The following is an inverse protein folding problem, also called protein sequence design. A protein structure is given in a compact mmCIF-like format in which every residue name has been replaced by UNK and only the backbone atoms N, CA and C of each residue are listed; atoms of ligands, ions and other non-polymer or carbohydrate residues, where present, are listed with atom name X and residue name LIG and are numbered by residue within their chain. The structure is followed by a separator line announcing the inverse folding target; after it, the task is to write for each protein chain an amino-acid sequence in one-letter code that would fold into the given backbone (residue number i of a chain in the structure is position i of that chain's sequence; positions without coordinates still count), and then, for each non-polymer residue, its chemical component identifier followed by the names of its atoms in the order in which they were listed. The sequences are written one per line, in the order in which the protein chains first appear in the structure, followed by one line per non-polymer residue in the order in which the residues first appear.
data_IF_934844466192
#
_entry.id   IF_934844466192
#
_cell.length_a   1.000
_cell.length_b   1.000
_cell.length_c   1.000
_cell.angle_alpha   90.00
_cell.angle_beta   90.00
_cell.angle_gamma   90.00
#
_symmetry.space_group_name_H-M   'P 1'
#
loop_
_entity.id
_entity.type
_entity.pdbx_description
1 polymer ?
#
# COMPACT_ATOMS: atom_id res chain seq x y z
N UNK A 1 12.47 10.73 -14.51
CA UNK A 1 13.31 10.07 -13.30
C UNK A 1 13.26 8.24 -13.73
N UNK A 2 14.06 7.89 -13.51
CA UNK A 2 14.38 6.48 -13.86
C UNK A 2 14.49 5.49 -11.97
N UNK A 3 13.06 5.65 -11.68
CA UNK A 3 12.91 4.84 -10.15
C UNK A 3 12.71 3.01 -10.47
N UNK A 4 14.02 2.71 -9.66
CA UNK A 4 13.48 1.23 -9.66
C UNK A 4 11.78 0.65 -9.18
N UNK A 5 11.05 1.49 -8.52
CA UNK A 5 9.73 0.93 -7.52
C UNK A 5 9.57 2.56 -7.81
N UNK A 6 7.91 2.75 -7.36
CA UNK A 6 6.88 3.70 -6.94
C UNK A 6 5.76 2.86 -5.65
N UNK A 7 6.33 3.53 -4.13
CA UNK A 7 5.10 3.52 -3.50
C UNK A 7 4.40 4.77 -3.24
N UNK A 8 3.15 4.96 -3.48
CA UNK A 8 2.40 6.45 -2.73
C UNK A 8 1.92 6.11 -1.12
N UNK A 9 1.43 7.01 -0.52
CA UNK A 9 1.52 6.82 0.61
C UNK A 9 0.19 7.80 0.78
N UNK A 10 -1.07 6.42 1.55
CA UNK A 10 -2.49 7.53 1.53
C UNK A 10 -2.86 7.27 3.07
N UNK A 11 -3.80 7.71 3.58
CA UNK A 11 -5.08 7.02 4.62
C UNK A 11 -5.79 7.63 4.03
N UNK A 12 -6.98 6.57 4.58
CA UNK A 12 -8.34 6.38 3.83
C UNK A 12 -9.33 6.74 4.31
N UNK A 13 -10.71 7.20 3.76
CA UNK A 13 -11.66 7.91 4.61
C UNK A 13 -12.94 7.05 3.80
N UNK A 14 -13.80 6.61 4.73
CA UNK A 14 -15.14 6.67 4.10
C UNK A 14 -16.40 6.89 4.96
N UNK A 15 -17.31 7.55 4.26
CA UNK A 15 -18.25 8.90 4.38
C UNK A 15 -19.25 7.75 5.28
N UNK A 16 -19.92 6.45 5.26
CA UNK A 16 -20.20 5.84 6.25
C UNK A 16 -19.84 5.34 7.77
N UNK A 17 -18.07 5.73 7.41
CA UNK A 17 -17.43 5.11 8.75
C UNK A 17 -17.78 3.77 9.12
N UNK A 18 -17.42 3.20 8.37
CA UNK A 18 -17.76 1.57 8.35
C UNK A 18 -16.23 0.58 7.88
N UNK A 19 -15.56 1.76 7.00
CA UNK A 19 -14.24 1.21 6.45
C UNK A 19 -13.05 1.67 7.84
N UNK A 20 -12.55 0.77 8.25
CA UNK A 20 -11.40 0.78 8.91
C UNK A 20 -9.99 -0.68 8.36
N UNK A 21 -8.84 -0.21 8.99
CA UNK A 21 -7.67 -1.47 8.40
C UNK A 21 -6.74 -0.83 7.82
N UNK A 22 -6.03 -1.50 7.06
CA UNK A 22 -4.83 -1.07 6.53
C UNK A 22 -5.10 -1.81 4.81
N UNK A 23 -4.77 -1.62 4.09
CA UNK A 23 -5.25 -2.17 2.61
C UNK A 23 -3.65 -1.53 1.29
N UNK A 24 -3.45 -2.12 0.82
CA UNK A 24 -2.36 -2.00 -0.17
C UNK A 24 -3.01 -2.65 -1.82
N UNK A 25 -2.92 -1.32 -2.51
CA UNK A 25 -3.45 -1.31 -4.41
C UNK A 25 -2.20 -1.28 -4.54
N UNK A 26 -2.64 -2.33 -6.02
CA UNK A 26 -1.49 -2.28 -7.47
C UNK A 26 -2.44 -2.44 -8.30
N UNK A 27 -2.07 -2.07 -9.52
CA UNK A 27 -2.64 -2.08 -10.87
C UNK A 27 -2.02 -2.43 -12.06
N UNK A 28 -2.26 -3.66 -12.90
CA UNK A 28 -2.06 -4.38 -13.78
C UNK A 28 -2.80 -5.17 -14.51
N UNK A 29 -3.51 -4.41 -14.83
CA UNK A 29 -4.98 -5.28 -15.66
C UNK A 29 -4.40 -5.80 -17.12
N UNK A 30 -5.36 -6.86 -17.50
CA UNK A 30 -4.99 -7.64 -19.02
C UNK A 30 -5.25 -6.38 -20.15
N UNK A 31 -5.69 -5.27 -20.04
CA UNK A 31 -6.35 -4.25 -20.84
C UNK A 31 -4.73 -3.29 -21.25
N UNK A 32 -3.96 -3.72 -20.43
CA UNK A 32 -2.35 -2.56 -20.86
C UNK A 32 -1.64 -3.30 -20.06
N UNK A 33 -0.66 -4.21 -21.66
CA UNK A 33 0.25 -5.44 -21.75
C UNK A 33 1.23 -4.68 -20.77
N UNK A 34 1.65 -3.32 -20.45
CA UNK A 34 2.97 -3.00 -20.58
C UNK A 34 3.03 -3.14 -18.83
N UNK A 35 1.94 -2.63 -18.43
CA UNK A 35 1.34 -2.51 -17.30
C UNK A 35 1.04 -4.36 -16.57
N UNK A 36 0.21 -5.07 -17.08
CA UNK A 36 0.45 -6.73 -17.11
C UNK A 36 1.23 -7.43 -16.82
N UNK A 37 2.61 -7.05 -18.61
CA UNK A 37 3.76 -7.84 -17.95
C UNK A 37 4.69 -7.62 -16.72
N UNK A 38 4.01 -6.79 -15.80
CA UNK A 38 4.76 -6.48 -14.65
C UNK A 38 3.36 -7.08 -13.67
N UNK A 39 2.69 -7.66 -13.55
CA UNK A 39 1.55 -8.42 -12.33
C UNK A 39 2.45 -9.00 -11.17
N UNK A 40 3.09 -9.69 -11.39
CA UNK A 40 3.91 -10.35 -10.49
C UNK A 40 4.42 -9.36 -9.69
N UNK A 41 5.30 -8.43 -10.06
CA UNK A 41 6.08 -8.10 -9.90
C UNK A 41 5.19 -6.12 -8.69
N UNK A 42 4.10 -6.05 -9.11
CA UNK A 42 3.40 -5.04 -8.72
C UNK A 42 2.46 -5.69 -7.70
N UNK A 43 2.12 -6.92 -7.69
CA UNK A 43 1.26 -7.82 -6.74
C UNK A 43 2.64 -8.36 -5.09
N UNK A 44 3.32 -8.67 -5.65
CA UNK A 44 4.47 -9.17 -4.93
C UNK A 44 5.19 -7.44 -4.15
N UNK A 45 5.15 -6.36 -4.93
CA UNK A 45 5.26 -5.40 -3.94
C UNK A 45 4.50 -4.81 -3.15
N UNK A 46 3.27 -4.75 -3.41
CA UNK A 46 1.95 -4.83 -2.94
C UNK A 46 1.47 -5.79 -1.41
N UNK A 47 1.85 -7.31 -1.98
CA UNK A 47 1.43 -8.16 -0.82
C UNK A 47 2.81 -7.95 0.35
N UNK A 48 4.08 -7.70 0.01
CA UNK A 48 5.00 -7.24 1.26
C UNK A 48 5.23 -5.92 1.95
N UNK A 49 4.68 -4.92 1.15
CA UNK A 49 4.08 -3.63 1.96
C UNK A 49 2.83 -4.09 3.11
N UNK A 50 1.60 -4.65 1.98
CA UNK A 50 0.58 -5.08 3.19
C UNK A 50 1.08 -6.27 4.41
N UNK A 51 2.14 -6.89 4.23
CA UNK A 51 2.13 -8.37 5.78
C UNK A 51 3.27 -7.14 6.75
N UNK A 52 3.68 -6.23 5.90
CA UNK A 52 5.12 -5.40 7.38
C UNK A 52 3.71 -4.11 7.73
N UNK A 53 2.37 -3.88 7.26
CA UNK A 53 2.16 -2.95 7.77
C UNK A 53 1.11 -3.67 8.87
N UNK A 54 0.85 -4.69 8.38
CA UNK A 54 -0.23 -5.70 9.46
C UNK A 54 0.44 -5.98 10.29
N UNK A 55 1.77 -6.46 10.54
CA UNK A 55 2.63 -6.97 11.81
C UNK A 55 2.72 -6.22 12.24
N UNK A 56 3.44 -4.79 11.65
CA UNK A 56 3.95 -3.71 12.48
C UNK A 56 2.63 -2.91 13.48
N UNK A 57 1.50 -2.60 13.32
CA UNK A 57 0.52 -1.84 13.12
C UNK A 57 -1.00 -2.69 13.94
N UNK A 58 -1.03 -3.86 13.80
CA UNK A 58 -2.27 -4.86 14.13
C UNK A 58 -3.63 -4.44 14.09
N UNK A 59 -3.66 -3.79 12.74
CA UNK A 59 -4.75 -3.26 12.21
C UNK A 59 -5.41 -4.53 11.44
N UNK A 60 -6.78 -4.05 11.34
CA UNK A 60 -7.76 -4.91 10.66
C UNK A 60 -7.29 -4.75 8.63
N UNK A 61 -6.32 -6.15 8.55
CA UNK A 61 -6.00 -6.59 7.31
C UNK A 61 -7.24 -6.81 5.87
N UNK A 62 -7.20 -5.97 5.06
CA UNK A 62 -7.87 -5.68 4.12
C UNK A 62 -7.14 -6.24 3.07
N UNK A 63 -6.14 -6.71 2.94
CA UNK A 63 -5.13 -7.18 1.95
C UNK A 63 -4.75 -6.33 1.00
N UNK A 64 -3.87 -7.20 0.24
CA UNK A 64 -3.35 -6.42 -1.24
C UNK A 64 -4.65 -6.64 -2.08
N UNK A 65 -4.39 -5.44 -2.82
CA UNK A 65 -5.99 -6.10 -4.04
C UNK A 65 -5.59 -5.16 -5.64
N UNK A 66 -6.18 -5.22 -6.48
CA UNK A 66 -5.70 -4.84 -8.12
C UNK A 66 -6.71 -2.94 -7.72
N UNK A 67 -6.71 -2.26 -8.17
CA UNK A 67 -7.15 -0.70 -8.05
C UNK A 67 -6.35 0.19 -9.28
N UNK A 68 -7.88 0.70 -10.02
CA UNK A 68 -7.65 1.64 -11.03
C UNK A 68 -6.96 2.55 -10.83
N UNK A 69 -6.28 2.89 -9.72
CA UNK A 69 -5.92 4.80 -9.58
C UNK A 69 -4.74 4.95 -10.39
N UNK A 70 -5.16 6.41 -10.75
CA UNK A 70 -4.34 7.11 -11.68
C UNK A 70 -2.66 7.69 -11.41
N UNK A 71 -2.19 6.96 -10.22
CA UNK A 71 -1.01 7.41 -9.57
C UNK A 71 -0.33 5.60 -10.20
N UNK A 72 -1.05 5.17 -9.97
CA UNK A 72 -0.57 3.17 -10.68
C UNK A 72 -0.76 3.01 -11.91
N UNK A 73 -1.86 3.35 -12.54
CA UNK A 73 -1.84 3.54 -13.98
C UNK A 73 -0.67 3.89 -14.77
N UNK A 74 -0.24 5.74 -14.46
CA UNK A 74 0.90 6.41 -15.23
C UNK A 74 2.01 6.37 -15.00
N UNK A 75 1.98 5.19 -14.28
CA UNK A 75 3.76 4.98 -13.80
C UNK A 75 4.35 3.73 -14.45
N UNK A 76 5.31 3.66 -14.79
CA UNK A 76 6.26 2.77 -16.11
C UNK A 76 6.82 1.75 -15.13
N UNK A 77 7.48 1.91 -13.55
CA UNK A 77 8.09 0.90 -12.85
C UNK A 77 6.65 0.37 -11.78
N UNK A 78 7.11 -1.32 -11.28
CA UNK A 78 6.50 -1.78 -10.19
C UNK A 78 6.25 -0.81 -9.09
N UNK A 79 4.52 -0.72 -9.29
CA UNK A 79 4.27 0.53 -8.12
C UNK A 79 2.96 0.03 -7.29
N UNK A 80 2.97 0.52 -6.16
CA UNK A 80 1.69 -0.23 -5.32
C UNK A 80 1.28 1.41 -4.95
N UNK A 81 0.21 1.57 -4.10
CA UNK A 81 -0.28 2.94 -3.01
C UNK A 81 -0.24 1.86 -1.74
N UNK A 82 -0.45 2.59 -1.03
CA UNK A 82 -0.47 2.23 0.74
C UNK A 82 -1.79 2.88 1.03
N UNK A 83 -2.80 2.64 1.43
CA UNK A 83 -3.90 2.96 3.14
C UNK A 83 -3.71 2.33 4.27
N UNK A 84 -2.45 3.69 4.95
CA UNK A 84 -2.08 2.87 5.79
C UNK A 84 -3.14 2.74 6.79
N UNK A 85 -4.32 3.71 7.08
CA UNK A 85 -5.69 4.02 8.19
C UNK A 85 -6.39 4.69 7.37
N UNK A 86 -7.74 4.70 7.96
CA UNK A 86 -8.86 5.18 7.60
C UNK A 86 -8.46 6.56 8.47
N UNK A 87 -8.46 7.61 7.80
CA UNK A 87 -8.77 8.49 9.15
C UNK A 87 -10.37 8.93 9.40
N UNK A 88 -11.18 8.35 8.74
CA UNK A 88 -12.43 8.87 9.08
C UNK A 88 -12.94 8.01 9.84
N UNK A 89 -12.66 6.51 10.71
CA UNK A 89 -12.33 5.93 12.03
C UNK A 89 -11.88 6.41 13.29
N UNK A 90 -12.48 7.03 14.18
CA UNK A 90 -12.01 7.55 15.50
C UNK A 90 -10.61 6.96 16.25
N UNK A 91 -11.08 5.33 15.83
CA UNK A 91 -9.52 4.99 16.99
C UNK A 91 -8.46 5.02 15.76
N UNK A 92 -7.94 4.95 14.67
CA UNK A 92 -7.30 4.86 13.71
C UNK A 92 -6.95 6.63 13.81
N UNK A 93 -7.46 7.40 13.59
CA UNK A 93 -7.73 9.08 13.87
C UNK A 93 -6.58 9.19 14.73
N UNK A 94 -6.82 8.79 15.99
CA UNK A 94 -6.26 9.01 17.02
C UNK A 94 -5.07 7.87 17.16
N UNK A 95 -4.81 7.46 16.54
CA UNK A 95 -3.46 6.55 16.28
C UNK A 95 -2.37 7.27 14.96
N UNK A 96 -3.25 7.44 14.13
CA UNK A 96 -2.79 8.59 13.25
C UNK A 96 -1.81 9.94 13.52
N UNK A 97 -2.60 10.34 15.27
CA UNK A 97 -1.42 11.97 15.52
C UNK A 97 -0.99 11.37 16.22
N UNK A 98 -0.14 9.98 16.40
CA UNK A 98 0.85 9.76 17.69
C UNK A 98 1.87 9.22 16.21
N UNK A 99 2.98 10.07 16.76
CA UNK A 99 3.99 10.08 16.58
C UNK A 99 4.90 8.69 16.33
N UNK A 100 4.56 7.90 17.43
CA UNK A 100 4.99 6.20 17.35
C UNK A 100 4.72 5.92 16.20
N UNK A 101 3.23 5.94 15.59
CA UNK A 101 2.27 4.95 14.74
C UNK A 101 2.95 5.37 13.80
N UNK A 102 2.84 6.64 13.01
CA UNK A 102 3.80 6.89 12.09
C UNK A 102 4.93 6.15 11.72
N UNK A 103 5.85 6.62 13.02
CA UNK A 103 7.40 5.90 12.53
C UNK A 103 7.01 4.19 12.56
N UNK A 104 5.77 3.47 13.16
CA UNK A 104 6.07 2.42 12.86
C UNK A 104 5.52 1.95 11.35
N UNK A 105 4.65 2.61 10.55
CA UNK A 105 3.89 2.61 9.45
C UNK A 105 5.48 3.17 8.26
N UNK A 106 6.10 4.44 8.82
CA UNK A 106 7.33 3.96 8.14
C UNK A 106 8.03 2.75 7.76
N UNK A 107 8.54 2.52 8.85
CA UNK A 107 9.38 1.37 9.22
C UNK A 107 8.90 -0.16 8.64
N UNK A 108 7.83 0.28 8.29
CA UNK A 108 6.82 -1.06 8.19
C UNK A 108 7.27 -1.26 6.72
N UNK A 109 6.44 0.03 6.08
CA UNK A 109 6.64 0.53 4.74
C UNK A 109 7.93 0.12 4.07
N UNK A 110 8.90 0.52 4.85
CA UNK A 110 10.69 0.15 4.27
C UNK A 110 10.74 -0.84 4.69
N UNK A 111 10.59 -1.49 5.41
CA UNK A 111 10.85 -3.21 5.58
C UNK A 111 10.47 -3.91 4.47
N UNK A 112 8.83 -3.28 4.10
CA UNK A 112 8.26 -4.21 3.01
C UNK A 112 9.19 -4.00 1.51
N UNK A 113 9.36 -2.96 1.30
CA UNK A 113 10.47 -2.50 0.16
C UNK A 113 11.16 -3.34 -0.13
N UNK A 114 12.13 -2.94 1.03
CA UNK A 114 13.90 -4.24 1.35
C UNK A 114 13.42 -5.65 1.13
N UNK A 115 11.90 -6.10 1.49
CA UNK A 115 11.69 -7.53 1.53
C UNK A 115 11.62 -7.57 -0.06
N UNK A 116 10.58 -6.98 -0.63
CA UNK A 116 10.37 -6.93 -1.98
C UNK A 116 11.92 -7.22 -2.99
N UNK A 117 12.72 -6.38 -2.34
CA UNK A 117 13.97 -6.07 -3.19
C UNK A 117 15.05 -7.41 -3.27
N UNK A 118 14.24 -8.25 -1.90
CA UNK A 118 15.37 -9.39 -1.30
C UNK A 118 14.35 -10.68 -2.45
N UNK A 119 13.62 -10.65 -2.90
CA UNK A 119 12.89 -12.15 -3.07
C UNK A 119 12.35 -11.68 -4.60
N UNK A 120 12.79 -10.66 -5.35
CA UNK A 120 13.37 -10.44 -7.08
C UNK A 120 14.10 -11.11 -6.96
#
# INVERSE_FOLDING_TARGET
FNAELFVSIHNNSDTARKGHGTETYYYAPLSMPELYMQIDERKLLAQKLQEQLISKLKLTDRGAKEGNLSVLRNTTMPSALVEVMFISWPEEHELLKQEKTRDLAAEAIAQGILNYLKAR
#
